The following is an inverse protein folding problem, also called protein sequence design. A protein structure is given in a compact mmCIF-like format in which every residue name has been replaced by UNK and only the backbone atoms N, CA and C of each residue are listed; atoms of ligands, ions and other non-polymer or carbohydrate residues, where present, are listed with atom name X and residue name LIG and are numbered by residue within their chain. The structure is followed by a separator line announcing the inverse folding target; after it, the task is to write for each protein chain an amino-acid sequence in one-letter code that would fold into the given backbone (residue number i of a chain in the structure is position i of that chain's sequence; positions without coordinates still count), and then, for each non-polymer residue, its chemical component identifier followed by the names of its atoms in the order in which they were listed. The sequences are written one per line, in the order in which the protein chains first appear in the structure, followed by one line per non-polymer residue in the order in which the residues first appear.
data_IF_717895392790
#
_entry.id   IF_717895392790
#
_cell.length_a   1.000
_cell.length_b   1.000
_cell.length_c   1.000
_cell.angle_alpha   90.00
_cell.angle_beta   90.00
_cell.angle_gamma   90.00
#
_symmetry.space_group_name_H-M   'P 1'
#
loop_
_entity.id
_entity.type
_entity.pdbx_description
1 polymer ?
#
# COMPACT_ATOMS: atom_id res chain seq x y z
N UNK A 1 6.64 1.76 -21.79
CA UNK A 1 6.42 3.02 -21.50
C UNK A 1 7.75 3.45 -20.66
N UNK A 2 8.39 4.68 -21.22
CA UNK A 2 9.50 5.27 -21.08
C UNK A 2 9.23 6.88 -20.26
N UNK A 3 9.88 6.80 -18.76
CA UNK A 3 9.85 8.27 -18.14
C UNK A 3 11.49 8.43 -17.84
N UNK A 4 11.68 9.50 -17.82
CA UNK A 4 12.73 10.45 -17.67
C UNK A 4 12.72 11.56 -16.96
N UNK A 5 13.72 12.13 -16.38
CA UNK A 5 13.93 12.90 -15.43
C UNK A 5 15.03 13.49 -15.04
N UNK A 6 15.41 14.50 -14.68
CA UNK A 6 16.52 15.36 -14.12
C UNK A 6 15.98 15.11 -12.20
N UNK A 7 16.91 14.89 -11.21
CA UNK A 7 17.04 15.67 -10.25
C UNK A 7 15.89 14.70 -9.55
N UNK A 8 15.29 13.64 -10.34
CA UNK A 8 14.48 12.83 -9.19
C UNK A 8 14.98 11.64 -8.65
N UNK A 9 16.58 11.46 -8.12
CA UNK A 9 17.28 10.49 -7.73
C UNK A 9 18.66 11.08 -7.26
N UNK A 10 19.20 10.75 -6.38
CA UNK A 10 20.66 11.16 -5.88
C UNK A 10 21.67 9.86 -6.16
N UNK A 11 22.70 10.26 -6.92
CA UNK A 11 23.46 8.79 -6.93
C UNK A 11 24.61 9.19 -6.33
N UNK A 12 25.08 10.64 -5.99
CA UNK A 12 25.97 10.30 -5.18
C UNK A 12 25.78 11.64 -3.76
N UNK A 13 26.43 11.67 -2.73
CA UNK A 13 26.11 12.42 -1.60
C UNK A 13 25.82 13.66 -1.90
N UNK A 14 26.55 14.30 -3.12
CA UNK A 14 26.90 16.18 -3.56
C UNK A 14 25.08 16.48 -4.10
N UNK A 15 24.88 15.30 -4.79
CA UNK A 15 23.65 15.29 -5.30
C UNK A 15 21.93 15.87 -4.85
N UNK A 16 22.55 15.50 -3.06
CA UNK A 16 21.20 15.73 -2.07
C UNK A 16 20.54 16.84 -2.39
N UNK A 17 21.08 17.83 -2.16
CA UNK A 17 20.78 19.24 -2.79
C UNK A 17 20.27 19.25 -3.70
N UNK A 18 20.21 18.99 -4.79
CA UNK A 18 19.61 19.29 -5.81
C UNK A 18 18.50 18.52 -5.97
N UNK A 19 18.38 17.03 -4.88
CA UNK A 19 17.26 16.45 -5.42
C UNK A 19 15.67 17.10 -5.41
N UNK A 20 14.96 16.99 -6.12
CA UNK A 20 13.88 17.27 -6.27
C UNK A 20 12.15 16.08 -5.67
N UNK A 21 12.39 16.10 -4.38
CA UNK A 21 11.02 14.78 -4.01
C UNK A 21 10.13 15.04 -4.53
N UNK A 22 9.48 16.26 -5.43
CA UNK A 22 8.81 15.78 -5.98
C UNK A 22 8.50 15.57 -7.80
N UNK A 23 9.95 15.37 -7.83
CA UNK A 23 10.15 14.42 -9.57
C UNK A 23 10.14 13.08 -8.80
N UNK A 24 10.58 12.32 -7.36
CA UNK A 24 11.14 11.52 -7.47
C UNK A 24 9.76 10.61 -6.94
N UNK A 25 8.52 11.35 -6.14
CA UNK A 25 7.31 10.79 -6.09
C UNK A 25 6.39 10.89 -7.54
N UNK A 26 6.69 11.65 -9.03
CA UNK A 26 6.26 11.67 -9.79
C UNK A 26 6.62 10.22 -10.24
N UNK A 27 8.43 10.14 -10.53
CA UNK A 27 8.85 8.52 -10.84
C UNK A 27 8.44 7.48 -10.10
N UNK A 28 7.68 7.53 -8.95
CA UNK A 28 7.30 5.91 -8.67
C UNK A 28 5.48 6.36 -8.69
N UNK A 29 5.34 7.27 -9.28
CA UNK A 29 3.73 7.39 -9.49
C UNK A 29 3.59 6.56 -11.16
N UNK A 30 4.50 6.63 -11.95
CA UNK A 30 5.14 6.42 -13.00
C UNK A 30 5.15 4.77 -12.77
N UNK A 31 6.07 4.30 -12.26
CA UNK A 31 6.07 2.62 -11.91
C UNK A 31 4.87 2.44 -11.07
N UNK A 32 4.24 3.07 -10.43
CA UNK A 32 3.01 2.06 -9.69
C UNK A 32 1.76 2.23 -10.66
N UNK A 33 1.45 3.06 -12.17
CA UNK A 33 0.82 3.17 -12.91
C UNK A 33 1.38 1.87 -14.28
N UNK A 34 2.80 1.89 -14.05
CA UNK A 34 3.27 0.40 -15.27
C UNK A 34 2.90 -0.54 -14.68
N UNK A 35 2.81 -0.99 -12.92
CA UNK A 35 2.39 -2.30 -12.16
C UNK A 35 1.12 -1.94 -12.20
N UNK A 36 0.20 -0.80 -12.38
CA UNK A 36 -1.34 -1.25 -12.04
C UNK A 36 -1.84 -2.27 -13.22
N UNK A 37 -1.55 -1.45 -14.78
CA UNK A 37 -1.71 -1.67 -16.17
C UNK A 37 -1.03 -3.09 -16.89
N UNK A 38 -0.31 -3.34 -15.80
CA UNK A 38 1.15 -4.67 -16.25
C UNK A 38 1.95 -4.08 -17.22
N UNK A 39 2.30 -2.93 -17.48
CA UNK A 39 2.87 -2.12 -18.45
C UNK A 39 4.25 -2.16 -18.05
N UNK A 40 4.86 -2.83 -19.22
CA UNK A 40 6.53 -3.08 -19.25
C UNK A 40 6.80 -0.90 -19.04
N UNK A 41 7.86 -0.81 -17.70
CA UNK A 41 7.82 0.46 -17.33
C UNK A 41 9.23 0.70 -17.08
N UNK A 42 10.26 1.47 -18.01
CA UNK A 42 11.46 2.11 -17.77
C UNK A 42 11.48 3.44 -17.08
N UNK A 43 11.82 3.93 -16.17
CA UNK A 43 12.54 5.30 -15.29
C UNK A 43 13.98 4.93 -15.42
N UNK A 44 13.91 6.19 -16.07
CA UNK A 44 15.27 6.86 -15.97
C UNK A 44 15.85 8.08 -15.54
N UNK A 45 16.70 8.48 -14.75
CA UNK A 45 17.24 9.60 -13.80
C UNK A 45 18.93 10.12 -14.89
N UNK A 46 18.30 11.07 -15.41
CA UNK A 46 19.33 11.67 -16.17
C UNK A 46 20.28 12.66 -15.13
N UNK A 47 21.51 12.79 -16.27
CA UNK A 47 22.61 14.17 -15.33
C UNK A 47 22.51 15.26 -16.00
N UNK A 48 21.77 16.23 -15.83
CA UNK A 48 21.22 17.50 -16.75
C UNK A 48 22.65 18.27 -16.81
N UNK A 49 24.04 17.80 -16.66
CA UNK A 49 25.21 18.75 -17.55
C UNK A 49 25.80 17.80 -18.37
N UNK A 50 24.85 16.35 -18.51
CA UNK A 50 25.37 16.19 -19.90
C UNK A 50 24.49 16.52 -21.55
N UNK A 51 25.77 16.24 -22.56
CA UNK A 51 24.93 16.99 -23.93
C UNK A 51 23.51 16.20 -24.55
N UNK A 52 22.91 17.01 -24.93
CA UNK A 52 21.51 16.65 -25.45
C UNK A 52 22.09 15.08 -26.69
N UNK A 53 22.79 14.86 -26.81
CA UNK A 53 23.17 13.90 -27.98
C UNK A 53 23.58 12.72 -26.97
N UNK A 54 24.11 12.68 -25.91
CA UNK A 54 24.30 11.87 -25.09
C UNK A 54 23.16 11.50 -24.04
N UNK A 55 22.40 12.29 -23.76
CA UNK A 55 21.17 11.86 -23.09
C UNK A 55 20.09 11.26 -24.05
N UNK A 56 19.99 11.14 -25.30
CA UNK A 56 18.85 11.13 -26.53
C UNK A 56 19.71 9.58 -26.78
N UNK A 57 21.22 9.03 -26.60
CA UNK A 57 21.74 7.76 -26.35
C UNK A 57 21.60 6.91 -25.63
N UNK A 58 21.32 7.58 -24.56
CA UNK A 58 20.79 6.65 -23.29
C UNK A 58 19.38 6.31 -23.44
N UNK A 59 18.81 7.37 -23.85
CA UNK A 59 16.98 7.08 -23.85
C UNK A 59 16.70 6.57 -24.76
N UNK A 60 17.35 6.00 -25.91
CA UNK A 60 17.52 5.18 -26.78
C UNK A 60 17.77 4.15 -26.65
N UNK A 61 19.45 3.73 -25.27
CA UNK A 61 19.38 2.48 -25.12
C UNK A 61 18.34 2.12 -24.29
N UNK A 62 18.34 2.25 -23.00
CA UNK A 62 16.56 2.40 -22.49
C UNK A 62 15.54 1.62 -23.13
N UNK A 63 15.42 2.42 -23.62
CA UNK A 63 13.83 1.89 -24.64
C UNK A 63 14.34 0.67 -25.26
N UNK A 64 15.17 0.54 -25.82
CA UNK A 64 15.53 -1.03 -26.85
C UNK A 64 15.86 -1.56 -26.20
N UNK A 65 16.14 -1.47 -24.65
CA UNK A 65 16.13 -2.91 -23.69
C UNK A 65 14.86 -3.11 -22.93
N UNK A 66 13.96 -1.89 -22.80
CA UNK A 66 12.90 -1.99 -22.36
C UNK A 66 11.28 -3.03 -23.74
N UNK A 67 12.10 -2.63 -25.07
CA UNK A 67 11.59 -3.11 -26.28
C UNK A 67 11.80 -4.72 -26.11
N UNK A 68 13.78 -5.04 -26.32
CA UNK A 68 14.08 -6.37 -26.22
C UNK A 68 13.25 -7.41 -25.24
N UNK A 69 13.26 -7.16 -23.99
CA UNK A 69 12.89 -8.05 -22.72
C UNK A 69 10.59 -8.45 -23.65
N UNK A 70 10.14 -7.37 -24.48
CA UNK A 70 8.58 -7.41 -24.49
C UNK A 70 8.75 -8.65 -26.03
N UNK A 71 9.72 -8.67 -26.85
CA UNK A 71 9.58 -9.36 -27.97
C UNK A 71 9.78 -10.93 -27.53
N UNK A 72 10.74 -10.84 -26.33
CA UNK A 72 11.53 -12.65 -25.52
C UNK A 72 10.23 -13.34 -24.92
N UNK A 73 9.46 -12.41 -24.33
CA UNK A 73 8.69 -13.53 -22.92
C UNK A 73 7.63 -13.87 -23.21
N UNK A 74 6.89 -13.91 -24.60
CA UNK A 74 5.20 -14.50 -24.91
C UNK A 74 5.10 -15.61 -24.72
N UNK A 75 5.95 -16.63 -24.10
CA UNK A 75 5.72 -17.86 -23.65
C UNK A 75 5.61 -18.92 -22.27
N UNK A 76 6.74 -17.74 -21.52
CA UNK A 76 6.77 -18.77 -20.42
C UNK A 76 7.43 -17.77 -18.96
N UNK A 77 6.50 -17.20 -18.08
CA UNK A 77 6.66 -16.23 -16.71
C UNK A 77 6.10 -16.88 -15.87
N UNK A 78 6.98 -17.38 -14.61
CA UNK A 78 6.16 -17.71 -13.79
C UNK A 78 5.46 -16.51 -12.46
N UNK A 79 4.20 -16.34 -12.25
CA UNK A 79 4.08 -15.68 -10.99
C UNK A 79 4.41 -15.18 -9.89
N UNK A 80 5.80 -15.29 -9.58
CA UNK A 80 6.86 -14.60 -8.68
C UNK A 80 8.21 -14.03 -9.38
N UNK A 81 8.26 -14.64 -10.59
CA UNK A 81 8.91 -13.20 -11.36
C UNK A 81 8.27 -11.72 -11.52
N UNK A 82 6.79 -11.81 -12.05
CA UNK A 82 5.91 -10.76 -11.70
C UNK A 82 5.74 -10.64 -10.59
N UNK A 83 5.66 -10.55 -9.49
CA UNK A 83 5.39 -10.54 -8.13
C UNK A 83 6.73 -9.67 -7.47
N UNK A 84 7.86 -9.87 -8.11
CA UNK A 84 9.29 -8.95 -7.61
C UNK A 84 9.56 -7.88 -8.30
N UNK A 85 8.31 -7.06 -9.13
CA UNK A 85 8.64 -6.00 -9.83
C UNK A 85 9.34 -6.09 -11.39
N UNK A 86 9.48 -7.25 -11.95
CA UNK A 86 10.00 -7.98 -12.89
C UNK A 86 9.84 -6.53 -14.53
N UNK A 87 8.77 -6.26 -14.40
CA UNK A 87 8.37 -5.18 -15.39
C UNK A 87 8.98 -4.08 -15.50
N UNK A 88 9.65 -3.40 -14.31
CA UNK A 88 9.99 -2.27 -14.09
C UNK A 88 11.41 -1.59 -13.97
N UNK A 89 12.05 -1.28 -14.74
CA UNK A 89 13.38 -1.08 -15.33
C UNK A 89 13.92 0.75 -14.01
N UNK A 90 14.25 0.59 -13.32
CA UNK A 90 14.80 2.06 -12.86
C UNK A 90 16.49 1.68 -12.59
N UNK A 91 16.80 3.19 -13.77
CA UNK A 91 18.12 3.42 -13.53
C UNK A 91 18.51 4.94 -13.51
N UNK A 92 19.67 5.39 -13.28
CA UNK A 92 20.59 6.18 -12.97
C UNK A 92 21.78 6.64 -13.88
N UNK A 93 21.96 7.68 -15.04
CA UNK A 93 22.70 7.88 -15.57
C UNK A 93 23.50 8.88 -15.68
N UNK A 94 24.95 8.91 -14.37
CA UNK A 94 26.12 9.59 -14.36
C UNK A 94 27.65 9.77 -15.15
N UNK A 95 27.95 10.49 -15.59
CA UNK A 95 29.08 10.92 -16.09
C UNK A 95 29.67 9.15 -16.98
N UNK A 96 28.79 8.81 -18.07
CA UNK A 96 29.03 7.54 -18.71
C UNK A 96 28.39 6.02 -18.16
N UNK A 97 28.20 6.32 -16.94
CA UNK A 97 28.12 4.97 -15.63
C UNK A 97 26.65 5.00 -15.91
N UNK A 98 25.72 3.67 -15.69
CA UNK A 98 24.65 3.56 -15.56
C UNK A 98 24.60 2.96 -13.95
N UNK A 99 24.07 3.56 -13.40
CA UNK A 99 23.16 3.12 -12.30
C UNK A 99 22.18 2.30 -11.87
N UNK A 100 22.04 1.34 -11.12
CA UNK A 100 20.66 1.14 -10.30
C UNK A 100 20.41 0.68 -8.89
N UNK A 101 18.95 1.19 -8.14
CA UNK A 101 18.69 0.73 -6.94
C UNK A 101 18.93 0.09 -6.66
N UNK A 102 19.67 -0.37 -5.45
CA UNK A 102 19.88 -1.61 -4.48
C UNK A 102 19.68 -1.05 -2.52
N UNK A 103 18.57 -1.77 -1.93
CA UNK A 103 18.89 -1.77 -0.85
C UNK A 103 20.09 -2.46 -0.02
N UNK A 104 21.08 -1.46 0.54
CA UNK A 104 21.82 -2.03 1.48
C UNK A 104 21.33 -2.12 3.19
N UNK A 105 21.78 -3.04 3.74
CA UNK A 105 21.34 -2.91 5.15
C UNK A 105 21.77 -1.50 5.76
N UNK A 106 21.19 -0.86 6.75
CA UNK A 106 21.48 0.24 7.59
C UNK A 106 21.17 -0.12 8.95
N UNK A 107 22.61 0.54 9.48
CA UNK A 107 22.66 0.25 11.06
C UNK A 107 21.79 1.31 11.71
N UNK A 108 20.72 0.67 12.46
CA UNK A 108 20.04 1.47 13.70
C UNK A 108 21.47 3.17 14.04
N UNK A 109 20.07 4.23 14.10
CA UNK A 109 21.15 5.28 14.58
C UNK A 109 21.54 5.01 16.32
N UNK A 110 22.36 6.02 16.53
CA UNK A 110 22.91 6.16 17.92
C UNK A 110 21.62 6.16 19.03
N UNK A 111 21.43 5.12 20.18
CA UNK A 111 20.14 5.23 21.06
C UNK A 111 20.18 7.05 21.18
N UNK A 112 18.82 6.85 21.47
CA UNK A 112 18.01 8.53 21.57
C UNK A 112 17.51 8.67 22.93
N UNK A 113 17.98 9.44 24.06
CA UNK A 113 16.94 9.05 25.12
C UNK A 113 16.32 10.97 25.22
N UNK A 114 15.37 10.72 24.96
CA UNK A 114 14.16 11.95 24.43
C UNK A 114 14.46 12.71 26.15
N UNK A 115 14.50 13.88 25.63
CA UNK A 115 14.73 14.78 26.39
C UNK A 115 13.52 15.05 27.88
N UNK A 116 13.66 15.28 28.68
CA UNK A 116 12.85 15.63 29.70
C UNK A 116 12.01 17.09 29.89
N UNK A 117 12.64 18.06 29.50
CA UNK A 117 12.86 19.10 29.01
C UNK A 117 12.07 19.44 27.52
N UNK A 118 11.09 19.71 27.06
CA UNK A 118 10.81 20.07 26.09
C UNK A 118 8.92 19.06 25.50
N UNK A 119 8.66 19.39 24.56
CA UNK A 119 7.41 18.22 23.82
C UNK A 119 7.80 17.86 22.45
N UNK A 120 7.40 16.56 21.99
CA UNK A 120 7.43 15.93 20.73
C UNK A 120 5.60 16.35 20.23
N UNK A 121 5.68 16.63 18.64
CA UNK A 121 4.70 16.81 18.25
C UNK A 121 4.34 15.32 17.44
N UNK A 122 3.24 14.78 17.27
CA UNK A 122 2.61 14.03 16.94
C UNK A 122 1.34 13.99 15.94
N UNK A 123 1.72 14.29 14.45
CA UNK A 123 0.54 14.25 13.45
C UNK A 123 0.05 13.39 13.57
N UNK A 124 -1.23 12.55 13.41
CA UNK A 124 -2.07 11.82 12.98
C UNK A 124 -2.12 10.70 14.29
N UNK A 125 -1.38 11.45 15.51
CA UNK A 125 -1.50 10.96 16.69
C UNK A 125 -2.20 9.58 16.91
N UNK A 126 -3.72 9.87 16.91
CA UNK A 126 -5.34 9.67 17.10
C UNK A 126 -5.49 8.71 16.10
N UNK A 127 -4.43 8.43 15.08
CA UNK A 127 -4.74 7.22 13.96
C UNK A 127 -4.50 5.45 14.40
N UNK A 128 -4.41 5.02 13.70
CA UNK A 128 -4.54 3.24 14.13
C UNK A 128 -2.72 3.35 14.13
N UNK A 129 -1.79 3.67 13.44
CA UNK A 129 -0.11 3.79 13.37
C UNK A 129 -0.13 4.86 14.68
N UNK A 130 -0.44 5.99 14.51
CA UNK A 130 -0.16 7.27 15.17
C UNK A 130 -0.11 6.97 16.85
N UNK A 131 -1.48 6.31 16.77
CA UNK A 131 -1.70 6.02 18.42
C UNK A 131 -0.37 5.14 19.18
N UNK A 132 -0.04 4.17 18.36
CA UNK A 132 1.05 3.32 18.92
C UNK A 132 2.49 3.73 18.91
N UNK A 133 2.40 4.86 17.65
CA UNK A 133 3.85 5.36 18.22
C UNK A 133 4.08 6.23 19.01
N UNK A 134 2.54 7.19 19.33
CA UNK A 134 2.49 8.31 20.64
C UNK A 134 3.05 7.31 21.31
N UNK A 135 2.45 6.25 22.24
CA UNK A 135 2.31 5.28 23.20
C UNK A 135 3.81 5.21 23.77
N UNK A 136 4.42 4.82 22.60
CA UNK A 136 6.08 3.97 22.52
C UNK A 136 6.94 5.12 22.63
N UNK A 137 6.86 6.72 22.29
CA UNK A 137 7.38 7.54 23.27
C UNK A 137 7.25 8.08 24.60
N UNK A 138 6.08 7.12 24.71
CA UNK A 138 5.59 8.39 25.82
C UNK A 138 6.34 6.38 26.66
N UNK A 139 6.30 6.00 26.61
CA UNK A 139 7.31 4.32 26.89
C UNK A 139 8.84 4.54 26.86
N UNK A 140 9.34 5.16 25.97
CA UNK A 140 10.69 5.96 26.04
C UNK A 140 11.11 7.15 26.26
N UNK A 141 10.14 7.92 27.39
CA UNK A 141 10.01 8.82 28.28
C UNK A 141 9.51 10.13 27.96
N UNK A 142 9.14 10.57 26.62
CA UNK A 142 8.49 11.89 26.47
C UNK A 142 7.11 11.94 27.68
N UNK A 143 7.58 13.31 28.22
CA UNK A 143 6.72 13.32 28.77
C UNK A 143 5.60 14.55 28.91
N UNK A 144 5.44 15.09 27.53
CA UNK A 144 4.74 16.11 26.77
C UNK A 144 4.84 15.69 25.59
N UNK A 145 3.67 15.57 24.94
CA UNK A 145 3.34 15.22 23.49
C UNK A 145 1.80 15.99 23.26
N UNK A 146 2.28 16.71 22.64
CA UNK A 146 1.03 17.59 21.55
C UNK A 146 0.50 16.37 20.22
N UNK A 147 -0.43 16.37 19.98
CA UNK A 147 -1.13 15.19 19.04
C UNK A 147 -2.20 16.56 18.24
N UNK A 148 -1.52 16.70 17.06
CA UNK A 148 -2.34 17.26 15.65
C UNK A 148 -2.76 16.36 14.81
N UNK A 149 -4.37 16.99 14.19
CA UNK A 149 -5.75 15.53 13.01
C UNK A 149 -6.58 16.88 12.67
N UNK A 150 -6.96 16.82 11.70
CA UNK A 150 -8.27 17.50 11.34
C UNK A 150 -9.44 16.77 12.54
N UNK A 151 -9.82 15.56 12.88
CA UNK A 151 -10.91 15.20 13.12
C UNK A 151 -11.29 15.53 14.30
N UNK A 152 -12.44 16.04 14.34
CA UNK A 152 -13.51 16.28 16.24
C UNK A 152 -12.87 15.08 16.84
N UNK A 153 -12.73 15.48 18.06
CA UNK A 153 -12.41 14.04 18.68
C UNK A 153 -14.10 13.50 19.29
N UNK A 154 -14.08 12.36 18.63
CA UNK A 154 -15.40 11.17 19.26
C UNK A 154 -15.18 10.62 20.23
N UNK A 155 -16.24 9.88 20.73
CA UNK A 155 -15.84 9.12 21.78
C UNK A 155 -14.72 8.29 21.53
N UNK A 156 -14.46 7.53 20.76
CA UNK A 156 -12.67 5.99 20.98
C UNK A 156 -11.59 7.27 20.56
N UNK A 157 -11.48 8.59 20.27
CA UNK A 157 -10.62 9.00 20.44
C UNK A 157 -10.34 9.95 21.66
N UNK A 158 -11.42 10.12 22.26
CA UNK A 158 -11.33 10.78 23.27
C UNK A 158 -10.91 10.20 24.45
N UNK A 159 -11.11 8.38 24.36
CA UNK A 159 -10.89 7.32 24.90
C UNK A 159 -9.02 7.48 25.14
N UNK A 160 -8.77 7.26 23.36
CA UNK A 160 -7.37 6.87 23.44
C UNK A 160 -6.75 7.96 24.12
N UNK A 161 -7.40 9.35 23.72
CA UNK A 161 -6.34 10.45 24.67
C UNK A 161 -6.29 10.44 25.94
N UNK A 162 -7.07 9.72 26.28
CA UNK A 162 -7.93 10.17 27.90
C UNK A 162 -6.28 9.07 28.52
N UNK A 163 -6.21 7.63 27.95
CA UNK A 163 -5.66 6.67 28.22
C UNK A 163 -3.85 7.01 27.97
N UNK A 164 -3.63 8.55 26.85
CA UNK A 164 -2.31 9.04 26.80
C UNK A 164 -1.84 9.75 27.86
N UNK A 165 -2.95 10.88 28.04
CA UNK A 165 -3.03 11.67 29.28
C UNK A 165 -2.88 10.71 30.62
N UNK A 166 -3.27 9.62 31.05
CA UNK A 166 -2.88 9.19 31.90
C UNK A 166 -1.38 8.75 32.78
N UNK A 167 -0.66 8.72 31.69
CA UNK A 167 0.56 8.47 31.64
C UNK A 167 1.65 9.49 31.11
N UNK A 168 1.68 10.54 30.25
CA UNK A 168 2.16 11.87 30.02
C UNK A 168 1.19 13.20 29.75
N UNK A 169 1.77 14.02 29.80
CA UNK A 169 0.65 15.70 29.60
C UNK A 169 0.78 15.79 28.23
N UNK A 170 -0.54 15.41 27.72
CA UNK A 170 -0.50 15.32 25.92
C UNK A 170 -1.79 16.28 26.00
N UNK A 171 -1.60 16.75 25.33
CA UNK A 171 -2.90 17.61 24.99
C UNK A 171 -3.38 17.55 22.94
N UNK A 172 -4.39 17.49 23.00
CA UNK A 172 -5.01 17.63 21.11
C UNK A 172 -5.32 18.80 20.71
N UNK A 173 -4.72 19.18 19.59
CA UNK A 173 -5.31 20.84 19.03
C UNK A 173 -6.02 20.35 17.41
N UNK A 174 -6.72 20.71 17.29
CA UNK A 174 -7.38 20.16 15.50
C UNK A 174 -6.20 21.49 14.63
N UNK A 175 -5.82 20.78 13.66
CA UNK A 175 -5.12 21.20 12.55
C UNK A 175 -5.38 20.27 11.16
N UNK A 176 -4.54 21.30 10.35
CA UNK A 176 -4.76 20.70 9.21
C UNK A 176 -3.21 20.80 8.33
N UNK A 177 -2.67 19.87 8.58
CA UNK A 177 -0.69 20.00 8.56
C UNK A 177 -0.46 20.38 7.17
N UNK A 178 -1.00 20.13 5.91
CA UNK A 178 -1.16 21.09 4.76
C UNK A 178 -1.22 22.79 4.61
N UNK A 179 -1.71 23.04 6.11
CA UNK A 179 -1.58 24.67 6.51
C UNK A 179 -0.62 25.14 7.28
N UNK A 180 0.56 25.34 6.58
CA UNK A 180 1.64 26.08 7.23
C UNK A 180 1.79 26.88 8.78
N UNK A 181 0.69 27.80 8.37
CA UNK A 181 0.16 28.82 9.26
C UNK A 181 -0.44 28.43 10.26
N UNK A 182 -1.47 27.20 9.81
CA UNK A 182 -1.71 26.56 11.17
C UNK A 182 -0.96 25.94 11.95
N UNK A 183 -0.26 25.23 11.18
CA UNK A 183 0.79 24.39 12.08
C UNK A 183 1.57 25.11 12.69
N UNK A 184 2.56 26.09 12.45
CA UNK A 184 3.11 26.96 13.01
C UNK A 184 2.23 27.95 14.22
N UNK A 185 1.21 28.09 14.15
CA UNK A 185 -0.11 28.59 15.24
C UNK A 185 -0.09 27.80 16.42
N UNK A 186 -0.25 26.29 15.72
CA UNK A 186 -0.16 25.67 16.88
C UNK A 186 1.26 25.01 17.76
N UNK A 187 1.96 24.81 17.03
CA UNK A 187 3.48 24.33 17.72
C UNK A 187 3.72 25.87 18.37
N UNK A 188 3.47 26.97 18.33
CA UNK A 188 3.96 28.15 18.73
C UNK A 188 2.91 28.83 20.47
N UNK A 189 1.66 28.04 20.31
CA UNK A 189 1.00 27.48 21.37
C UNK A 189 1.65 26.15 22.76
N UNK A 190 2.11 25.41 21.73
CA UNK A 190 2.85 24.21 22.73
C UNK A 190 4.08 24.74 23.16
N UNK A 191 4.62 25.50 22.10
CA UNK A 191 5.39 25.96 22.70
C UNK A 191 5.81 26.82 24.16
N UNK A 192 4.47 28.31 23.85
CA UNK A 192 4.65 28.94 24.99
C UNK A 192 4.13 27.66 26.15
N UNK A 193 3.39 27.01 26.66
CA UNK A 193 2.89 25.98 27.89
C UNK A 193 4.37 24.78 27.89
N UNK A 194 5.30 24.52 26.79
CA UNK A 194 6.05 23.19 27.26
C UNK A 194 7.44 23.46 26.88
N UNK A 195 8.00 24.73 26.06
CA UNK A 195 9.14 25.33 25.70
C UNK A 195 9.39 24.22 24.57
N UNK A 196 10.74 24.11 24.73
CA UNK A 196 11.23 23.62 23.16
C UNK A 196 10.54 22.70 22.45
N UNK A 197 10.18 22.27 21.23
CA UNK A 197 9.80 21.05 19.86
C UNK A 197 11.53 20.15 20.32
N UNK A 198 11.54 19.24 20.44
CA UNK A 198 12.37 17.86 20.76
C UNK A 198 12.36 17.36 19.80
N UNK A 199 11.01 16.97 18.45
CA UNK A 199 10.86 15.86 17.87
C UNK A 199 9.30 15.95 17.37
N UNK A 200 9.08 16.26 16.05
CA UNK A 200 7.95 15.37 15.14
C UNK A 200 8.01 14.27 14.44
N UNK A 201 6.47 13.43 15.09
CA UNK A 201 6.73 12.47 14.65
C UNK A 201 5.15 12.55 13.12
N UNK A 202 5.61 12.34 12.16
CA UNK A 202 4.59 12.66 11.28
C UNK A 202 4.01 11.26 10.77
N UNK A 203 2.77 11.22 11.18
CA UNK A 203 1.79 10.17 10.85
C UNK A 203 0.08 10.37 10.51
N UNK A 204 0.07 11.81 10.04
CA UNK A 204 -0.99 12.08 8.90
C UNK A 204 -1.39 11.36 7.73
N UNK A 205 -2.16 11.07 7.36
CA UNK A 205 -1.85 10.07 5.99
C UNK A 205 -3.45 9.02 6.16
N UNK A 206 -3.50 8.64 4.60
CA UNK A 206 -4.84 8.04 4.85
C UNK A 206 -4.28 7.44 3.34
N UNK A 207 -5.21 6.50 3.25
CA UNK A 207 -5.27 5.49 1.50
C UNK A 207 -6.52 5.61 1.13
N UNK A 208 -6.68 5.73 -0.45
CA UNK A 208 -7.69 5.29 -1.02
C UNK A 208 -8.12 4.56 -0.96
N UNK A 209 -9.27 3.64 -1.02
CA UNK A 209 -10.00 2.00 -1.38
C UNK A 209 -9.11 1.49 -2.70
N UNK A 210 -8.36 0.30 -3.01
CA UNK A 210 -7.81 -0.07 -4.32
C UNK A 210 -8.91 0.11 -4.76
N UNK A 211 -7.93 0.67 -6.16
CA UNK A 211 -8.95 0.60 -7.51
C UNK A 211 -7.83 1.37 -8.45
N UNK A 212 -8.55 1.42 -9.95
CA UNK A 212 -7.55 1.78 -10.86
C UNK A 212 -7.26 3.38 -11.19
N UNK A 213 -6.37 3.81 -10.63
CA UNK A 213 -5.78 5.22 -11.23
C UNK A 213 -6.99 5.89 -11.92
N UNK A 214 -6.61 5.56 -13.38
CA UNK A 214 -7.20 6.25 -14.16
C UNK A 214 -9.16 6.78 -13.67
N UNK A 215 -9.36 6.06 -12.96
CA UNK A 215 -11.00 6.17 -12.36
C UNK A 215 -10.74 6.86 -11.16
N UNK A 216 -9.52 7.28 -10.33
CA UNK A 216 -10.01 7.70 -8.92
C UNK A 216 -10.13 9.52 -9.32
N UNK A 217 -11.30 9.99 -8.68
CA UNK A 217 -11.78 11.57 -8.70
C UNK A 217 -10.34 12.35 -8.45
N UNK A 218 -9.78 13.37 -8.76
CA UNK A 218 -8.79 14.05 -8.49
C UNK A 218 -9.16 14.33 -6.85
N UNK A 219 -10.09 14.93 -6.57
CA UNK A 219 -10.11 15.15 -4.68
C UNK A 219 -10.00 14.10 -4.00
N UNK A 220 -10.07 12.74 -4.32
CA UNK A 220 -9.69 11.41 -3.49
C UNK A 220 -8.14 11.60 -3.49
N UNK A 221 -7.76 11.51 -4.78
CA UNK A 221 -6.07 11.34 -4.66
C UNK A 221 -5.65 12.64 -4.05
N UNK A 222 -6.21 14.11 -3.67
CA UNK A 222 -5.78 15.14 -2.96
C UNK A 222 -6.07 15.00 -1.94
N UNK A 223 -6.97 14.32 -1.22
CA UNK A 223 -7.25 14.15 0.19
C UNK A 223 -5.92 12.92 0.90
N UNK A 224 -5.14 12.14 0.03
CA UNK A 224 -4.06 11.47 0.09
C UNK A 224 -2.67 12.26 -0.19
N UNK A 225 -2.86 13.17 -0.75
CA UNK A 225 -1.75 13.79 -1.03
C UNK A 225 -1.29 14.77 -0.16
N UNK A 226 -2.37 15.74 0.13
CA UNK A 226 -2.44 16.91 1.16
C UNK A 226 -1.45 16.94 2.29
N UNK A 227 -2.02 15.66 3.16
CA UNK A 227 -1.28 15.57 4.13
C UNK A 227 0.24 15.20 4.54
N UNK A 228 0.85 14.64 3.23
CA UNK A 228 2.02 13.95 2.59
C UNK A 228 3.23 14.51 1.89
N UNK A 229 2.56 15.48 1.47
CA UNK A 229 3.36 16.33 0.09
C UNK A 229 3.35 17.41 0.80
N UNK A 230 2.82 18.29 0.83
CA UNK A 230 2.66 19.69 1.02
C UNK A 230 2.69 19.65 3.18
N UNK A 231 1.83 18.99 3.64
CA UNK A 231 2.44 18.40 5.02
C UNK A 231 3.35 18.16 5.47
N UNK A 232 4.19 17.06 4.87
CA UNK A 232 5.64 16.50 5.17
C UNK A 232 6.51 17.92 5.22
N UNK A 233 6.67 18.58 3.96
CA UNK A 233 7.15 19.39 4.31
C UNK A 233 7.38 20.49 5.00
N UNK A 234 5.97 21.19 5.05
CA UNK A 234 5.16 22.35 6.65
C UNK A 234 6.17 21.37 7.84
N UNK A 235 6.00 20.22 8.22
CA UNK A 235 6.73 19.48 9.25
C UNK A 235 8.09 20.17 9.35
N UNK A 236 8.92 19.43 8.26
CA UNK A 236 9.76 19.40 8.48
C UNK A 236 10.65 20.92 8.62
N UNK A 237 9.71 21.90 8.03
CA UNK A 237 10.55 22.95 8.02
C UNK A 237 10.08 23.53 9.49
N UNK A 238 8.94 23.58 10.20
CA UNK A 238 8.90 23.82 11.46
C UNK A 238 9.88 23.15 11.94
N UNK A 239 10.29 21.76 12.20
CA UNK A 239 11.19 20.81 12.89
C UNK A 239 12.58 21.65 12.94
N UNK A 240 12.76 22.13 11.74
CA UNK A 240 14.07 22.89 11.31
C UNK A 240 13.84 24.49 12.11
N UNK A 241 13.11 25.13 11.62
CA UNK A 241 13.05 26.49 12.24
C UNK A 241 12.85 26.91 13.54
N UNK A 242 12.74 25.78 14.69
CA UNK A 242 12.19 25.39 15.66
C UNK A 242 13.72 24.85 16.30
N UNK A 243 14.66 23.89 15.69
CA UNK A 243 15.55 23.39 15.75
C UNK A 243 16.07 21.81 16.84
N UNK A 244 14.51 21.51 16.43
CA UNK A 244 14.33 20.11 16.58
C UNK A 244 15.11 18.83 16.52
N UNK A 245 15.48 18.25 17.63
CA UNK A 245 16.41 16.81 17.28
C UNK A 245 16.40 15.71 16.21
N UNK A 246 14.92 15.72 15.44
CA UNK A 246 14.61 14.91 15.08
C UNK A 246 13.32 15.06 14.07
N UNK A 247 13.21 14.74 13.06
CA UNK A 247 11.70 14.42 12.10
C UNK A 247 11.48 12.87 12.01
N UNK A 248 10.33 12.12 12.56
CA UNK A 248 10.49 10.65 11.39
C UNK A 248 8.86 10.96 10.55
N UNK A 249 9.05 10.58 9.44
CA UNK A 249 8.02 10.74 8.28
C UNK A 249 7.33 8.66 7.65
N UNK A 250 6.23 8.86 8.71
CA UNK A 250 5.69 7.85 8.13
C UNK A 250 5.08 7.10 7.08
N UNK A 251 6.07 6.33 6.43
CA UNK A 251 5.82 6.40 4.90
C UNK A 251 5.48 4.77 4.40
N UNK A 252 5.92 4.43 3.38
CA UNK A 252 5.82 3.11 3.12
C UNK A 252 6.21 2.30 2.15
N UNK A 253 6.40 1.10 2.14
CA UNK A 253 7.53 0.58 0.88
C UNK A 253 6.40 0.70 -0.28
N UNK A 254 5.41 0.72 -0.53
CA UNK A 254 4.91 1.19 -1.49
C UNK A 254 5.65 2.55 -2.43
N UNK A 255 6.09 3.05 -1.24
CA UNK A 255 7.03 4.86 -2.10
C UNK A 255 7.98 4.04 -3.25
N UNK A 256 8.85 2.38 -2.67
CA UNK A 256 9.50 1.93 -3.27
C UNK A 256 9.61 1.11 -4.01
N UNK A 257 8.39 0.17 -3.89
CA UNK A 257 8.10 -1.02 -5.30
C UNK A 257 6.99 -0.93 -5.59
N UNK A 258 6.88 -0.62 -6.64
CA UNK A 258 5.83 -0.46 -8.19
C UNK A 258 4.59 -1.52 -7.62
N UNK A 259 5.15 -2.78 -7.09
CA UNK A 259 3.79 -3.93 -7.01
C UNK A 259 3.27 -3.81 -5.77
N UNK A 260 3.80 -3.08 -4.94
CA UNK A 260 3.18 -2.92 -3.87
C UNK A 260 2.47 -1.62 -3.38
N UNK A 261 2.38 -1.11 -4.63
CA UNK A 261 1.65 0.04 -4.70
C UNK A 261 0.68 0.15 -5.86
N UNK A 262 0.41 -1.27 -6.65
CA UNK A 262 -0.53 -1.57 -7.27
C UNK A 262 -2.23 -0.99 -6.87
N UNK A 263 -2.95 0.00 -7.77
CA UNK A 263 -4.24 0.05 -7.50
C UNK A 263 -3.79 1.80 -6.91
N UNK A 264 -2.95 1.83 -6.34
CA UNK A 264 -2.58 3.15 -5.06
C UNK A 264 -1.66 3.73 -5.36
N UNK A 265 -1.94 4.33 -6.43
CA UNK A 265 -1.12 5.17 -7.33
C UNK A 265 -0.39 6.50 -6.82
N UNK A 266 -1.63 7.03 -6.35
CA UNK A 266 -1.59 8.61 -5.43
C UNK A 266 -0.71 8.25 -4.13
N UNK A 267 -1.41 7.02 -3.58
CA UNK A 267 -0.66 6.73 -1.88
C UNK A 267 1.20 6.29 -1.93
N UNK A 268 1.21 5.76 -3.45
CA UNK A 268 2.59 5.28 -3.77
C UNK A 268 3.68 6.50 -4.19
N UNK A 269 3.29 8.06 -4.83
CA UNK A 269 3.37 9.26 -5.10
C UNK A 269 3.84 9.81 -3.41
N UNK A 270 3.07 9.45 -2.87
CA UNK A 270 2.64 10.20 -1.50
C UNK A 270 3.75 9.61 -0.22
N UNK A 271 4.48 8.59 -0.54
CA UNK A 271 5.16 7.97 0.33
C UNK A 271 6.61 8.24 -0.03
N UNK A 272 6.87 8.12 -2.05
CA UNK A 272 8.09 8.11 -2.25
C UNK A 272 8.74 9.47 -2.32
N UNK A 273 7.66 10.59 -2.00
CA UNK A 273 7.43 12.22 -1.95
C UNK A 273 8.53 12.60 0.07
N UNK A 274 7.88 11.52 0.75
CA UNK A 274 8.61 11.67 2.05
C UNK A 274 9.80 10.80 2.43
N UNK A 275 10.15 9.81 1.48
CA UNK A 275 11.48 9.35 1.53
C UNK A 275 12.78 10.31 0.98
N UNK A 276 12.15 10.78 -0.16
CA UNK A 276 13.26 11.86 -0.90
C UNK A 276 12.72 13.32 -0.29
N UNK A 277 12.15 13.35 0.32
CA UNK A 277 12.13 14.33 1.52
C UNK A 277 13.33 14.02 2.56
N UNK A 278 13.20 13.13 3.44
CA UNK A 278 14.00 12.88 4.39
C UNK A 278 15.43 12.35 3.72
N UNK A 279 16.04 12.32 2.28
CA UNK A 279 17.43 12.27 1.91
C UNK A 279 17.66 13.56 1.53
N UNK A 280 17.29 14.77 1.24
CA UNK A 280 17.06 15.72 0.62
C UNK A 280 17.46 16.69 2.10
N UNK A 281 16.46 16.37 3.01
CA UNK A 281 16.95 17.43 4.34
C UNK A 281 17.42 17.05 5.31
N UNK A 282 17.86 15.78 5.38
CA UNK A 282 18.29 15.39 6.41
C UNK A 282 19.96 16.54 6.43
N UNK A 283 20.13 16.66 7.83
CA UNK A 283 21.38 16.85 8.50
C UNK A 283 21.79 16.81 9.68
N UNK A 284 22.46 17.86 9.85
CA UNK A 284 23.53 17.54 11.44
C UNK A 284 22.46 18.11 12.52
N UNK A 285 22.08 19.32 12.55
CA UNK A 285 20.90 19.95 13.07
C UNK A 285 19.62 19.15 13.96
N UNK A 286 18.81 18.97 12.29
CA UNK A 286 17.62 18.15 12.57
C UNK A 286 17.92 16.86 11.90
N UNK A 287 17.73 15.59 11.89
CA UNK A 287 17.96 14.50 11.64
C UNK A 287 16.31 13.83 11.22
N UNK A 288 16.55 14.64 9.49
CA UNK A 288 15.10 13.78 9.03
C UNK A 288 15.13 12.95 8.58
N UNK A 289 14.20 11.88 9.44
CA UNK A 289 13.65 10.04 8.48
C UNK A 289 13.05 9.76 7.52
N UNK A 290 12.69 9.06 6.99
CA UNK A 290 11.37 8.43 6.57
C UNK A 290 11.53 7.19 6.04
N UNK A 291 10.25 6.48 7.15
CA UNK A 291 10.36 4.98 7.18
C UNK A 291 9.33 4.36 6.27
N UNK A 292 9.97 3.87 5.36
CA UNK A 292 9.09 2.66 4.67
C UNK A 292 8.75 1.60 5.47
N UNK A 293 7.05 1.98 6.06
CA UNK A 293 6.59 0.79 6.61
C UNK A 293 6.05 -0.39 5.54
N UNK A 294 6.36 -1.57 6.00
CA UNK A 294 5.33 -2.91 5.08
C UNK A 294 4.01 -3.04 5.81
N UNK A 295 3.07 -4.04 5.78
CA UNK A 295 2.42 -4.03 6.65
C UNK A 295 2.31 -4.14 7.81
N UNK A 296 1.48 -3.65 9.29
CA UNK A 296 1.67 -3.83 10.42
C UNK A 296 0.57 -4.71 11.07
N UNK A 297 0.77 -6.25 11.46
CA UNK A 297 0.03 -7.32 11.81
C UNK A 297 -0.21 -6.64 13.04
N UNK A 298 -1.75 -7.07 13.57
CA UNK A 298 -2.77 -6.70 14.33
C UNK A 298 -2.77 -4.84 15.23
N UNK A 299 -2.44 -4.29 14.03
CA UNK A 299 -2.63 -2.84 13.98
C UNK A 299 -3.13 -2.42 12.63
N UNK A 300 -3.93 -1.27 12.38
CA UNK A 300 -3.63 -0.34 11.55
C UNK A 300 -4.97 -0.28 10.52
N UNK A 301 -5.22 0.52 9.46
CA UNK A 301 -6.50 0.43 8.40
C UNK A 301 -7.25 -0.21 8.56
N UNK A 302 -8.69 -0.31 8.66
CA UNK A 302 -9.08 -1.38 8.25
C UNK A 302 -8.87 -1.71 6.66
N UNK A 303 -7.93 -2.31 6.21
CA UNK A 303 -7.45 -2.81 4.80
C UNK A 303 -7.81 -4.19 5.24
N UNK A 304 -8.63 -4.66 4.72
CA UNK A 304 -9.04 -6.39 4.92
C UNK A 304 -8.24 -7.08 4.08
N UNK A 305 -7.26 -7.61 5.00
CA UNK A 305 -6.68 -8.57 4.00
C UNK A 305 -5.83 -8.36 2.70
N UNK A 306 -5.81 -6.50 2.15
CA UNK A 306 -6.03 -6.20 1.42
C UNK A 306 -4.78 -5.41 0.62
N UNK A 307 -3.73 -5.33 1.62
CA UNK A 307 -2.88 -4.74 1.85
C UNK A 307 -1.45 -5.58 1.85
N UNK A 308 -0.79 -6.10 0.51
CA UNK A 308 0.09 -6.91 0.52
C UNK A 308 0.47 -8.23 1.63
N UNK A 309 -0.48 -9.24 1.78
CA UNK A 309 0.16 -9.85 2.56
C UNK A 309 1.51 -10.89 2.49
N UNK A 310 2.47 -9.98 1.15
CA UNK A 310 3.40 -10.48 0.25
C UNK A 310 4.42 -10.20 1.92
N UNK A 311 4.60 -9.10 2.39
CA UNK A 311 5.30 -8.12 3.24
C UNK A 311 4.65 -7.40 4.64
N UNK A 312 4.73 -7.98 6.06
CA UNK A 312 4.33 -7.80 6.92
C UNK A 312 5.40 -7.30 8.30
N UNK A 313 5.24 -6.91 9.03
CA UNK A 313 5.86 -6.49 10.59
C UNK A 313 4.92 -6.62 11.62
N UNK A 314 5.55 -7.54 12.52
CA UNK A 314 4.47 -7.86 14.14
C UNK A 314 4.70 -6.05 14.56
N UNK A 315 4.01 -5.66 15.09
CA UNK A 315 2.76 -4.73 16.17
C UNK A 315 4.15 -4.53 16.90
N UNK A 316 5.02 -4.85 17.33
CA UNK A 316 5.81 -4.71 18.61
C UNK A 316 7.40 -4.62 18.33
N UNK A 317 7.77 -5.02 17.04
CA UNK A 317 9.11 -5.12 16.12
C UNK A 317 9.24 -3.98 15.45
N UNK A 318 7.94 -3.28 14.96
CA UNK A 318 7.45 -1.98 14.33
C UNK A 318 7.88 -0.76 15.56
N UNK A 319 7.52 -1.25 16.39
CA UNK A 319 7.76 -0.07 17.72
C UNK A 319 9.48 0.21 17.90
N UNK A 320 9.68 -1.53 18.27
CA UNK A 320 11.19 -1.08 18.44
C UNK A 320 12.20 -0.65 17.18
N UNK A 321 11.70 -1.33 16.05
CA UNK A 321 12.81 -1.14 14.84
C UNK A 321 12.77 1.10 14.74
N UNK A 322 11.00 1.40 15.06
CA UNK A 322 10.52 2.68 15.10
C UNK A 322 11.67 3.69 15.89
N UNK A 323 12.25 3.51 17.51
CA UNK A 323 12.79 3.68 18.00
C UNK A 323 14.36 3.99 17.64
N UNK A 324 14.53 2.59 17.16
CA UNK A 324 15.90 2.08 17.08
C UNK A 324 16.45 3.03 15.98
N UNK A 325 16.06 3.97 14.62
CA UNK A 325 15.39 4.68 13.70
C UNK A 325 15.02 6.07 13.71
N UNK A 326 15.09 6.43 14.90
CA UNK A 326 14.17 7.84 15.23
C UNK A 326 15.14 8.72 14.74
N UNK A 327 16.79 8.28 14.73
CA UNK A 327 17.90 9.58 14.09
C UNK A 327 19.02 8.61 13.46
N UNK A 328 18.48 7.54 12.41
CA UNK A 328 19.48 7.16 11.20
C UNK A 328 19.63 8.14 10.13
N UNK A 329 18.39 9.17 9.72
CA UNK A 329 18.44 10.06 9.02
C UNK A 329 18.32 9.61 7.58
N UNK A 330 17.82 10.29 6.50
CA UNK A 330 17.24 9.80 5.20
C UNK A 330 16.34 8.47 5.20
N UNK A 331 16.07 7.92 4.16
CA UNK A 331 15.51 7.11 3.75
C UNK A 331 15.50 5.83 4.22
N UNK A 332 14.56 4.95 5.58
CA UNK A 332 15.17 3.40 6.14
C UNK A 332 13.74 2.52 5.20
N UNK A 333 14.03 1.51 4.91
CA UNK A 333 13.18 0.45 4.52
C UNK A 333 12.95 -0.36 5.16
N UNK A 334 11.84 -0.98 5.41
CA UNK A 334 11.65 -1.88 6.63
C UNK A 334 11.06 -3.36 5.41
N UNK A 335 11.99 -4.33 5.44
CA UNK A 335 11.01 -5.32 4.30
C UNK A 335 10.22 -5.97 4.56
N UNK A 336 9.97 -6.19 5.89
CA UNK A 336 9.25 -6.78 6.31
C UNK A 336 9.54 -8.85 6.41
N UNK A 337 8.75 -9.96 6.57
CA UNK A 337 8.49 -10.72 6.00
C UNK A 337 7.53 -10.99 5.49
N UNK A 338 8.00 -11.94 4.35
CA UNK A 338 6.70 -12.65 3.45
C UNK A 338 6.19 -14.10 4.45
N UNK A 339 4.67 -13.17 4.58
CA UNK A 339 4.19 -14.55 5.47
C UNK A 339 3.42 -15.78 4.73
N UNK A 340 4.84 -16.57 5.48
CA UNK A 340 4.37 -17.86 5.10
C UNK A 340 3.15 -18.13 5.81
N UNK A 341 1.68 -18.52 5.18
CA UNK A 341 0.72 -18.86 5.56
C UNK A 341 1.39 -20.10 7.19
N UNK A 342 0.49 -19.69 8.38
CA UNK A 342 0.94 -20.96 9.26
C UNK A 342 0.64 -22.12 8.22
N UNK A 343 1.46 -22.97 8.34
CA UNK A 343 1.71 -24.60 8.32
C UNK A 343 0.21 -24.92 9.30
N UNK A 344 -0.99 -25.16 9.21
CA UNK A 344 -1.29 -26.17 10.20
C UNK A 344 -0.96 -27.24 10.03
N UNK A 345 -0.18 -27.87 11.41
CA UNK A 345 -0.06 -29.31 11.93
C UNK A 345 -0.87 -30.33 10.78
N UNK A 346 -0.10 -30.89 9.64
CA UNK A 346 -0.83 -31.78 8.86
C UNK A 346 -0.69 -32.78 9.85
N UNK A 347 -1.69 -33.73 10.43
CA UNK A 347 -0.95 -34.65 11.30
C UNK A 347 -0.77 -35.86 9.79
N UNK A 348 0.20 -36.81 10.10
CA UNK A 348 0.84 -37.39 9.25
C UNK A 348 -0.26 -38.29 8.87
N UNK A 349 -1.17 -38.28 8.06
CA UNK A 349 -2.13 -39.32 7.55
C UNK A 349 -1.27 -40.73 6.95
N UNK A 350 -1.17 -41.95 7.64
CA UNK A 350 -0.63 -42.83 7.83
C UNK A 350 -1.19 -43.57 6.26
N UNK A 351 -0.62 -43.95 5.23
CA UNK A 351 -0.64 -45.16 4.35
C UNK A 351 -1.80 -45.69 4.35
N UNK A 352 -3.17 -46.11 4.22
CA UNK A 352 -3.80 -47.15 4.49
C UNK A 352 -3.42 -48.20 3.01
N UNK A 353 -3.60 -49.44 3.44
CA UNK A 353 -2.76 -50.10 1.98
C UNK A 353 -3.96 -50.51 0.63
N UNK A 354 -3.53 -50.40 -0.29
CA UNK A 354 -4.58 -50.70 -1.81
C UNK A 354 -4.67 -51.67 -1.71
N UNK A 355 -5.64 -52.60 -1.55
CA UNK A 355 -6.03 -54.02 -1.68
C UNK A 355 -7.21 -53.88 -3.17
N UNK A 356 -6.45 -54.39 -4.12
CA UNK A 356 -6.83 -54.67 -5.34
C UNK A 356 -8.53 -55.25 -5.72
N UNK A 357 -8.10 -54.38 -6.87
CA UNK A 357 -9.14 -55.41 -7.88
C UNK A 357 -10.75 -55.32 -7.97
N UNK A 358 -11.74 -54.94 -8.59
CA UNK A 358 -12.88 -55.50 -8.71
C UNK A 358 -13.40 -54.47 -10.60
N UNK A 359 -13.33 -56.03 -11.59
CA UNK A 359 -13.59 -55.79 -12.63
C UNK A 359 -14.90 -55.19 -13.06
N UNK A 360 -14.64 -54.92 -14.75
CA UNK A 360 -15.85 -53.95 -15.29
C UNK A 360 -16.94 -54.86 -15.59
N UNK A 361 -18.03 -53.46 -15.76
CA UNK A 361 -19.34 -54.19 -16.17
C UNK A 361 -20.11 -53.64 -17.12
N UNK A 362 -20.63 -53.90 -18.02
CA UNK A 362 -21.05 -53.27 -19.29
C UNK A 362 -22.70 -52.36 -18.89
N UNK A 363 -22.67 -51.43 -20.11
CA UNK A 363 -23.63 -50.26 -19.66
C UNK A 363 -24.52 -50.96 -19.88
N UNK A 364 -25.59 -50.69 -18.43
CA UNK A 364 -27.51 -50.82 -18.59
C UNK A 364 -27.95 -49.25 -18.48
N UNK A 365 -29.19 -49.88 -20.00
CA UNK A 365 -29.83 -48.61 -20.56
C UNK A 365 -30.41 -48.03 -19.73
N UNK A 366 -30.90 -46.71 -20.50
CA UNK A 366 -31.35 -45.36 -19.90
C UNK A 366 -33.18 -45.55 -19.50
N UNK A 367 -33.44 -45.22 -18.19
CA UNK A 367 -34.81 -45.01 -18.28
C UNK A 367 -35.31 -43.63 -19.11
N UNK A 368 -36.22 -43.34 -19.55
CA UNK A 368 -36.58 -41.88 -20.15
C UNK A 368 -37.21 -41.02 -19.02
N UNK A 369 -36.60 -40.44 -18.50
CA UNK A 369 -37.02 -39.58 -17.80
C UNK A 369 -37.96 -38.81 -17.90
N UNK A 370 -39.29 -39.20 -17.42
CA UNK A 370 -40.48 -38.56 -17.80
C UNK A 370 -40.50 -36.75 -17.30
N UNK A 371 -40.76 -35.85 -18.42
CA UNK A 371 -40.52 -34.26 -19.04
C UNK A 371 -41.77 -33.66 -17.91
N UNK A 372 -41.60 -33.73 -16.40
CA UNK A 372 -42.81 -32.75 -15.61
C UNK A 372 -41.70 -31.37 -16.35
N UNK A 373 -42.94 -30.59 -16.77
CA UNK A 373 -42.96 -29.25 -17.06
C UNK A 373 -42.50 -28.32 -16.09
N UNK A 374 -41.43 -27.71 -15.41
CA UNK A 374 -41.08 -26.51 -14.69
C UNK A 374 -41.84 -25.64 -15.09
N UNK A 375 -42.18 -25.25 -13.99
CA UNK A 375 -43.15 -24.06 -14.08
C UNK A 375 -42.01 -22.72 -14.83
N UNK A 376 -42.31 -21.82 -15.82
CA UNK A 376 -41.89 -20.87 -16.29
C UNK A 376 -41.85 -19.89 -14.94
N UNK A 377 -40.37 -19.75 -14.18
CA UNK A 377 -40.44 -18.65 -13.47
C UNK A 377 -39.36 -17.57 -14.03
N UNK A 378 -39.59 -16.71 -14.00
CA UNK A 378 -39.38 -15.16 -14.19
C UNK A 378 -37.74 -15.03 -14.19
N UNK A 379 -37.00 -14.59 -15.42
CA UNK A 379 -35.70 -14.03 -16.03
C UNK A 379 -35.14 -13.27 -14.60
N UNK A 380 -34.47 -13.60 -13.52
CA UNK A 380 -33.72 -13.56 -12.98
C UNK A 380 -32.80 -12.27 -13.31
N UNK A 381 -32.49 -11.48 -12.41
CA UNK A 381 -32.19 -10.70 -12.95
C UNK A 381 -30.13 -10.37 -13.26
N UNK A 382 -29.67 -11.93 -14.29
CA UNK A 382 -28.54 -12.36 -14.85
C UNK A 382 -27.84 -11.18 -15.48
N UNK A 383 -28.96 -10.45 -16.39
CA UNK A 383 -28.42 -8.96 -16.91
C UNK A 383 -27.69 -8.08 -15.91
N UNK A 384 -28.10 -7.47 -15.20
CA UNK A 384 -28.16 -6.97 -14.35
C UNK A 384 -27.00 -7.26 -12.90
N UNK A 385 -26.74 -8.60 -12.74
CA UNK A 385 -25.62 -8.92 -11.68
C UNK A 385 -24.53 -9.26 -12.98
N UNK A 386 -24.66 -9.77 -14.13
CA UNK A 386 -23.56 -9.29 -14.88
C UNK A 386 -22.91 -8.20 -15.11
N UNK A 387 -24.04 -7.12 -15.29
CA UNK A 387 -23.53 -6.04 -14.93
C UNK A 387 -22.96 -5.27 -13.75
N UNK A 388 -22.68 -5.43 -12.74
CA UNK A 388 -22.93 -5.33 -11.54
C UNK A 388 -21.27 -6.05 -11.69
N UNK A 389 -21.01 -7.29 -11.81
CA UNK A 389 -19.65 -8.33 -11.89
C UNK A 389 -18.69 -7.11 -12.92
N UNK A 390 -19.27 -6.92 -14.09
CA UNK A 390 -18.30 -6.18 -14.92
C UNK A 390 -18.16 -4.79 -14.65
N UNK A 391 -19.18 -3.91 -13.25
CA UNK A 391 -18.64 -2.80 -12.88
C UNK A 391 -17.82 -2.97 -12.12
N UNK A 392 -17.94 -4.02 -10.80
CA UNK A 392 -16.82 -4.51 -10.09
C UNK A 392 -15.32 -4.34 -10.92
N UNK A 393 -15.12 -5.67 -12.33
CA UNK A 393 -14.07 -5.66 -13.10
C UNK A 393 -13.36 -4.09 -13.29
N UNK A 394 -14.17 -3.27 -13.85
CA UNK A 394 -13.95 -1.72 -14.28
C UNK A 394 -13.51 -1.42 -13.17
N UNK A 395 -13.99 -1.40 -11.76
CA UNK A 395 -13.65 -0.66 -10.75
C UNK A 395 -12.29 -0.93 -10.11
N UNK A 396 -12.09 -2.04 -10.03
CA UNK A 396 -11.16 -2.76 -9.57
C UNK A 396 -9.40 -2.89 -10.49
N UNK A 397 -9.80 -2.99 -11.78
CA UNK A 397 -8.78 -3.42 -12.45
C UNK A 397 -9.11 -2.26 -13.73
N UNK A 398 -9.71 -1.20 -14.20
CA UNK A 398 -10.52 -0.11 -14.89
C UNK A 398 -10.74 -0.45 -16.20
N UNK A 399 -10.77 -2.18 -16.53
CA UNK A 399 -11.13 -2.48 -17.91
C UNK A 399 -12.07 -3.57 -17.13
N UNK A 400 -13.28 -3.90 -18.66
CA UNK A 400 -14.15 -4.85 -18.54
C UNK A 400 -13.47 -6.23 -18.92
N UNK A 401 -13.75 -7.40 -18.23
CA UNK A 401 -13.10 -8.12 -18.42
C UNK A 401 -13.37 -8.86 -19.78
N UNK A 402 -14.68 -8.66 -20.20
CA UNK A 402 -15.60 -9.07 -21.58
C UNK A 402 -15.85 -10.36 -21.32
N UNK A 403 -15.72 -11.48 -22.47
CA UNK A 403 -15.48 -12.69 -22.26
C UNK A 403 -14.55 -13.24 -21.98
N UNK A 404 -13.47 -12.58 -21.66
CA UNK A 404 -12.12 -13.31 -20.98
C UNK A 404 -11.96 -14.45 -20.31
N UNK A 405 -10.57 -15.21 -20.80
CA UNK A 405 -10.54 -15.81 -19.23
C UNK A 405 -10.16 -15.19 -18.37
N UNK A 406 -10.78 -15.81 -16.87
CA UNK A 406 -9.94 -15.01 -16.11
C UNK A 406 -8.80 -15.21 -15.36
N UNK A 407 -8.18 -16.75 -15.69
CA UNK A 407 -6.93 -17.16 -15.15
C UNK A 407 -6.23 -16.05 -15.94
N UNK A 408 -6.12 -16.18 -17.52
CA UNK A 408 -5.09 -15.10 -17.94
C UNK A 408 -5.51 -13.72 -17.59
N UNK A 409 -6.30 -12.82 -16.90
CA UNK A 409 -5.99 -11.66 -16.33
C UNK A 409 -5.14 -11.25 -15.03
N UNK A 410 -4.58 -12.35 -14.77
CA UNK A 410 -3.51 -12.25 -13.52
C UNK A 410 -4.21 -12.22 -12.48
N UNK A 411 -5.69 -12.28 -11.96
CA UNK A 411 -5.81 -12.01 -10.59
C UNK A 411 -5.37 -12.67 -9.76
N UNK A 412 -4.38 -11.35 -8.74
CA UNK A 412 -3.48 -11.52 -7.62
C UNK A 412 -4.30 -11.60 -6.45
N UNK A 413 -3.72 -12.60 -5.17
CA UNK A 413 -5.04 -12.26 -3.97
C UNK A 413 -5.73 -11.28 -3.45
N UNK A 414 -4.78 -9.81 -4.40
CA UNK A 414 -5.48 -8.36 -4.07
C UNK A 414 -6.21 -8.41 -4.16
N UNK A 415 -5.99 -8.58 -5.59
CA UNK A 415 -7.35 -8.15 -6.59
C UNK A 415 -8.57 -8.70 -6.38
N UNK A 416 -8.50 -10.25 -6.35
CA UNK A 416 -9.29 -11.25 -5.80
C UNK A 416 -9.81 -10.58 -4.69
N UNK A 417 -9.58 -9.97 -3.70
CA UNK A 417 -10.24 -10.11 -1.87
C UNK A 417 -10.82 -8.68 -2.45
N UNK A 418 -10.37 -7.70 -3.01
CA UNK A 418 -11.09 -6.19 -3.62
C UNK A 418 -12.16 -6.32 -4.40
N UNK A 419 -11.96 -7.43 -5.39
CA UNK A 419 -13.15 -7.53 -6.52
C UNK A 419 -14.40 -8.42 -5.13
N UNK A 420 -14.30 -9.27 -4.52
CA UNK A 420 -15.03 -9.64 -3.76
C UNK A 420 -15.65 -8.13 -2.68
N UNK A 421 -15.03 -8.26 -1.99
CA UNK A 421 -15.67 -7.09 -1.06
C UNK A 421 -16.22 -5.38 -2.31
N UNK A 422 -15.84 -5.54 -3.16
CA UNK A 422 -16.51 -4.40 -4.24
C UNK A 422 -18.19 -4.96 -4.44
N UNK A 423 -17.84 -6.30 -5.15
CA UNK A 423 -18.70 -7.18 -5.51
C UNK A 423 -19.76 -7.73 -4.59
N UNK A 424 -20.26 -7.39 -3.26
CA UNK A 424 -20.30 -7.82 -1.76
C UNK A 424 -20.86 -6.50 -1.88
N UNK A 425 -20.65 -5.03 -2.11
CA UNK A 425 -21.03 -3.98 -1.63
C UNK A 425 -22.52 -3.87 -2.23
N UNK A 426 -22.01 -4.22 -4.02
CA UNK A 426 -22.70 -3.91 -4.98
C UNK A 426 -23.96 -4.84 -5.34
N UNK A 427 -23.72 -6.01 -4.60
CA UNK A 427 -24.76 -7.24 -5.32
C UNK A 427 -25.57 -7.28 -3.79
N UNK A 428 -25.03 -6.74 -2.53
CA UNK A 428 -25.45 -7.11 -1.07
C UNK A 428 -25.86 -8.65 -0.77
N UNK A 429 -24.67 -9.30 -1.41
CA UNK A 429 -24.60 -11.13 -1.30
C UNK A 429 -22.99 -11.08 -0.73
N UNK A 430 -22.74 -12.53 0.59
CA UNK A 430 -21.97 -12.42 0.65
C UNK A 430 -20.99 -13.54 -0.52
N UNK A 431 -19.73 -13.03 -1.00
CA UNK A 431 -19.17 -13.66 -2.19
C UNK A 431 -18.21 -14.19 -1.53
N UNK A 432 -18.18 -16.01 -2.30
CA UNK A 432 -17.01 -16.70 -2.00
C UNK A 432 -15.92 -16.63 -2.40
N UNK A 433 -14.93 -16.04 -2.36
CA UNK A 433 -13.77 -15.72 -2.62
C UNK A 433 -13.11 -17.04 -3.96
N UNK A 434 -13.50 -18.20 -3.53
CA UNK A 434 -13.36 -19.37 -4.18
C UNK A 434 -14.12 -19.17 -5.56
N UNK A 435 -15.54 -18.72 -5.49
CA UNK A 435 -15.76 -18.28 -6.71
C UNK A 435 -15.17 -17.84 -8.02
N UNK A 436 -14.41 -16.50 -7.27
CA UNK A 436 -13.64 -15.67 -8.34
C UNK A 436 -12.40 -16.37 -8.65
N UNK A 437 -11.83 -17.56 -7.60
CA UNK A 437 -10.73 -18.44 -8.17
C UNK A 437 -11.12 -19.42 -9.05
N UNK A 438 -12.04 -20.31 -9.10
CA UNK A 438 -12.88 -20.99 -10.21
C UNK A 438 -13.50 -20.67 -11.21
N UNK A 439 -14.37 -19.29 -11.68
CA UNK A 439 -14.55 -18.63 -12.38
C UNK A 439 -13.79 -18.67 -13.50
N UNK A 440 -14.38 -19.10 -14.75
CA UNK A 440 -13.66 -18.56 -15.99
C UNK A 440 -13.65 -17.59 -16.87
N UNK A 441 -14.69 -17.20 -16.48
CA UNK A 441 -15.32 -15.86 -16.99
C UNK A 441 -15.80 -15.12 -16.25
N UNK A 442 -16.40 -13.70 -16.42
CA UNK A 442 -17.02 -12.95 -15.69
C UNK A 442 -18.82 -13.61 -15.58
N UNK A 443 -18.85 -14.01 -16.79
CA UNK A 443 -20.46 -14.68 -16.67
C UNK A 443 -20.28 -16.03 -15.77
N UNK A 444 -19.28 -16.51 -15.59
CA UNK A 444 -18.99 -17.59 -14.22
C UNK A 444 -19.66 -17.14 -12.84
N UNK A 445 -18.83 -15.83 -12.34
CA UNK A 445 -18.97 -14.91 -11.59
C UNK A 445 -20.45 -14.53 -11.24
N UNK A 446 -21.11 -14.03 -12.25
CA UNK A 446 -22.70 -13.69 -12.26
C UNK A 446 -23.64 -14.72 -12.39
N UNK A 447 -23.58 -15.66 -12.65
CA UNK A 447 -24.09 -17.27 -12.94
C UNK A 447 -23.88 -17.59 -11.42
N UNK A 448 -22.99 -17.62 -10.56
CA UNK A 448 -22.34 -17.88 -9.64
C UNK A 448 -23.49 -17.29 -8.55
N UNK A 449 -23.35 -16.16 -8.39
CA UNK A 449 -23.82 -14.85 -7.61
C UNK A 449 -25.38 -15.05 -7.54
N UNK A 450 -25.70 -15.28 -8.62
CA UNK A 450 -27.49 -15.39 -8.88
C UNK A 450 -27.66 -16.87 -8.78
N UNK A 451 -26.87 -17.56 -8.58
CA UNK A 451 -26.98 -18.84 -7.62
C UNK A 451 -27.69 -19.08 -6.47
N UNK A 452 -26.69 -18.32 -5.94
CA UNK A 452 -26.95 -17.96 -4.18
C UNK A 452 -28.02 -17.05 -4.16
N UNK A 453 -28.88 -15.80 -4.58
CA UNK A 453 -30.12 -15.44 -4.30
C UNK A 453 -31.03 -16.61 -4.45
N UNK A 454 -31.08 -18.29 -4.86
CA UNK A 454 -31.85 -19.16 -4.41
C UNK A 454 -32.62 -19.21 -3.13
N UNK A 455 -33.42 -18.78 -2.20
CA UNK A 455 -33.37 -19.38 -1.33
C UNK A 455 -33.70 -21.14 -0.72
N UNK A 456 -32.95 -21.60 0.39
CA UNK A 456 -33.18 -22.50 1.10
C UNK A 456 -34.48 -23.35 0.76
N UNK A 457 -34.27 -24.02 -0.43
CA UNK A 457 -35.96 -24.89 -0.89
C UNK A 457 -36.42 -25.81 0.65
N UNK A 458 -37.51 -25.45 1.42
CA UNK A 458 -38.31 -25.73 2.17
C UNK A 458 -38.49 -27.15 2.06
N UNK A 459 -37.97 -27.79 3.24
CA UNK A 459 -38.20 -29.10 3.25
C UNK A 459 -39.22 -29.41 3.28
N UNK A 460 -39.86 -30.77 2.54
CA UNK A 460 -41.34 -31.13 2.84
C UNK A 460 -41.11 -32.04 3.47
N UNK A 461 -42.69 -31.33 4.32
CA UNK A 461 -43.70 -31.98 5.67
C UNK A 461 -43.39 -33.81 5.62
N UNK A 462 -43.15 -33.76 6.54
CA UNK A 462 -43.34 -36.16 6.78
C UNK A 462 -44.45 -36.16 6.94
N UNK A 463 -45.22 -36.94 5.80
CA UNK A 463 -46.30 -37.61 6.10
C UNK A 463 -46.41 -38.53 7.46
N UNK A 464 -48.00 -38.20 7.86
CA UNK A 464 -48.15 -38.94 9.25
C UNK A 464 -48.18 -40.54 8.67
#
# INVERSE_FOLDING_TARGET
MLWADFHAAAVHPEERGSLRPERAAMAMAVRSAGAEGRRPTAVVHLDPAEPAETLAGRLAAEYGALTAVTDSETETRTQAETDAGGDTVVAAHRRGVRYTPHSVPTVPGAPYALPPDGYCLVTGGLGAVGLRLTGRLIDRGAKRIGIIGRSALDPARSEALRDLAARADVDYVSCDVSDPEALAAVAGLLGRRWGRLVGVVHSSGGVNPFGAMHRRPWSDAEKVLAPKVPGSLNVVRLAKEEGADFVVLVSSIAGTQASAGRGLVDYSLANAYQLALAEKENDAVTTVTAHAWPNWTGIGMKADASFSAAHSIGAEQALDAFVDHLRTGGAVIFPGSTATAPAEPVEPVEPEPFDSVATPTPPRTRPEAVVVPAPTRAGHDRAGMRARVRDAFVHVLGEDPGERPLPGLGLDSLMIAELTTVLEQRSGLTVDPSLLMRARTADDIAAGLAAHEAPAASRPPTPD
#
